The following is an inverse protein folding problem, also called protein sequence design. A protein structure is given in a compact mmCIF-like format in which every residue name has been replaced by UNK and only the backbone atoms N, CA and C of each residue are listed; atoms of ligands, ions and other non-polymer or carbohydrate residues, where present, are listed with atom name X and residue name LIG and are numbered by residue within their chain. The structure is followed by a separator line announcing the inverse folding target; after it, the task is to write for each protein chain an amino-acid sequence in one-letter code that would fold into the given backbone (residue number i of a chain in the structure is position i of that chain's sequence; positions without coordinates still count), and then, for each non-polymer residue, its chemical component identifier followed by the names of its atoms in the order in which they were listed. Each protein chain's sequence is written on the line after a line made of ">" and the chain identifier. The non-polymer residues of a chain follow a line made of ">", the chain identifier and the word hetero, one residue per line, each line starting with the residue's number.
data_IF_029900894358
#
_entry.id   IF_029900894358
#
_cell.length_a   1.000
_cell.length_b   1.000
_cell.length_c   1.000
_cell.angle_alpha   90.00
_cell.angle_beta   90.00
_cell.angle_gamma   90.00
#
_symmetry.space_group_name_H-M   'P 1'
#
loop_
_entity.id
_entity.type
_entity.pdbx_description
1 polymer ?
#
# COMPACT_ATOMS: atom_id res chain seq x y z
N UNK A 1 0.14 16.70 2.39
CA UNK A 1 0.77 15.36 2.38
C UNK A 1 1.92 15.27 1.96
N UNK A 2 1.97 13.89 2.84
CA UNK A 2 3.45 13.65 3.28
C UNK A 2 3.73 12.81 1.22
N UNK A 3 5.20 13.11 1.18
CA UNK A 3 5.22 12.73 -0.25
C UNK A 3 6.11 11.27 -0.02
N UNK A 4 6.30 10.52 1.40
CA UNK A 4 7.14 9.31 1.30
C UNK A 4 8.77 9.29 1.16
N UNK A 5 9.52 10.54 0.99
CA UNK A 5 10.93 10.81 0.67
C UNK A 5 12.05 10.67 1.43
N UNK A 6 11.25 10.77 3.18
CA UNK A 6 12.12 10.67 4.08
C UNK A 6 11.11 9.30 4.93
N UNK A 7 10.65 8.56 4.94
CA UNK A 7 9.72 7.81 5.12
C UNK A 7 8.37 7.17 4.81
N UNK A 8 8.80 5.90 3.80
CA UNK A 8 7.77 5.55 2.76
C UNK A 8 6.35 5.05 3.98
N UNK A 9 6.25 5.23 4.88
CA UNK A 9 5.04 4.79 5.47
C UNK A 9 4.31 5.88 6.09
N UNK A 10 4.88 7.20 5.61
CA UNK A 10 3.76 8.69 5.30
C UNK A 10 3.42 8.10 3.99
N UNK A 11 3.50 7.75 3.10
CA UNK A 11 3.29 8.24 1.62
C UNK A 11 1.61 8.58 1.55
N UNK A 12 1.73 9.44 0.73
CA UNK A 12 0.04 9.51 1.22
C UNK A 12 -0.65 10.08 1.79
N UNK A 13 -0.08 10.22 3.47
CA UNK A 13 -0.70 10.84 4.64
C UNK A 13 -0.80 12.07 4.67
N UNK A 14 -1.95 12.71 5.16
CA UNK A 14 -2.11 14.25 4.98
C UNK A 14 -1.60 14.70 6.41
N UNK A 15 -0.72 15.87 6.35
CA UNK A 15 -0.03 16.41 7.24
C UNK A 15 -0.45 17.72 8.12
N UNK A 16 -1.62 18.25 6.97
CA UNK A 16 -2.28 18.99 7.52
C UNK A 16 -3.76 19.44 6.62
N UNK A 17 -4.28 19.74 7.03
CA UNK A 17 -6.00 20.45 6.50
C UNK A 17 -6.50 21.68 7.21
N UNK A 18 -6.70 22.75 6.30
CA UNK A 18 -6.90 24.23 6.97
C UNK A 18 -5.91 24.76 7.77
N UNK A 19 -4.98 24.44 7.59
CA UNK A 19 -3.13 24.38 7.95
C UNK A 19 -3.14 24.27 9.61
N UNK A 20 -3.77 23.18 10.01
CA UNK A 20 -4.43 22.65 11.23
C UNK A 20 -4.06 21.12 11.20
N UNK A 21 -3.12 20.48 12.09
CA UNK A 21 -2.27 19.22 12.34
C UNK A 21 -3.33 18.32 13.18
N UNK A 22 -4.56 18.84 13.63
CA UNK A 22 -5.44 18.40 14.13
C UNK A 22 -7.05 19.00 13.65
N UNK A 23 -7.90 18.08 14.36
CA UNK A 23 -9.31 18.88 14.04
C UNK A 23 -9.59 19.79 15.88
N UNK A 24 -10.54 20.04 15.99
CA UNK A 24 -10.98 21.05 17.02
C UNK A 24 -11.98 20.46 17.76
N UNK A 25 -12.67 19.47 17.11
CA UNK A 25 -14.35 19.20 17.17
C UNK A 25 -14.55 18.08 18.40
N UNK A 26 -13.89 17.38 18.15
CA UNK A 26 -14.01 15.45 18.74
C UNK A 26 -13.20 15.79 20.88
N UNK A 27 -13.94 15.09 21.20
CA UNK A 27 -13.46 15.02 23.30
C UNK A 27 -11.81 14.99 23.12
N UNK A 28 -11.11 14.13 22.68
CA UNK A 28 -9.69 13.41 22.45
C UNK A 28 -9.05 13.90 20.89
N UNK A 29 -7.42 14.02 21.37
CA UNK A 29 -6.50 14.31 20.05
C UNK A 29 -6.72 12.86 19.22
N UNK A 30 -6.88 11.84 19.84
CA UNK A 30 -7.14 10.66 18.71
C UNK A 30 -8.01 11.06 17.99
N UNK A 31 -9.63 11.24 18.29
CA UNK A 31 -10.55 11.66 17.48
C UNK A 31 -10.76 12.41 16.62
N UNK A 32 -9.86 13.37 16.48
CA UNK A 32 -9.31 14.82 16.39
C UNK A 32 -7.97 14.65 15.15
N UNK A 33 -7.31 13.76 15.41
CA UNK A 33 -6.50 13.03 13.77
C UNK A 33 -7.18 13.51 12.42
N UNK A 34 -6.21 13.98 11.80
CA UNK A 34 -6.31 13.77 10.47
C UNK A 34 -5.20 13.15 9.23
N UNK A 35 -4.62 12.35 10.04
CA UNK A 35 -3.02 11.77 9.83
C UNK A 35 -3.71 10.43 9.29
N UNK A 36 -4.31 10.16 8.23
CA UNK A 36 -4.85 9.47 7.44
C UNK A 36 -4.56 9.98 5.49
N UNK A 37 -5.11 9.12 4.55
CA UNK A 37 -4.93 9.18 3.58
C UNK A 37 -6.08 9.97 3.08
N UNK A 38 -6.09 10.85 1.46
CA UNK A 38 -7.45 11.22 0.93
C UNK A 38 -8.36 10.29 0.24
N UNK A 39 -7.95 8.57 0.52
CA UNK A 39 -8.73 7.73 -0.46
C UNK A 39 -8.08 7.35 -1.54
N UNK A 40 -7.10 8.42 -2.18
CA UNK A 40 -6.32 8.05 -3.23
C UNK A 40 -5.17 6.98 -3.49
N UNK A 41 -4.62 7.61 -2.64
CA UNK A 41 -2.73 6.42 -1.79
C UNK A 41 -2.54 6.52 -0.77
N UNK A 42 -2.22 4.90 -0.80
CA UNK A 42 -1.87 4.65 1.00
C UNK A 42 -0.39 4.49 0.79
N UNK A 43 0.32 4.68 1.86
CA UNK A 43 1.83 3.48 1.95
C UNK A 43 1.88 2.49 1.26
N UNK A 44 3.17 1.89 0.78
CA UNK A 44 2.40 0.74 0.13
C UNK A 44 3.06 -0.82 0.84
N UNK A 45 3.25 -1.63 0.20
CA UNK A 45 3.55 -3.06 0.80
C UNK A 45 2.50 -3.42 2.02
N UNK A 46 1.15 -3.37 1.35
CA UNK A 46 -0.33 -3.33 1.88
C UNK A 46 -0.61 -5.09 2.38
N UNK A 47 -0.68 -5.34 3.39
CA UNK A 47 -0.74 -6.72 3.95
C UNK A 47 -2.58 -7.23 3.93
N UNK A 48 -3.12 -8.10 3.94
CA UNK A 48 -4.52 -8.56 4.53
C UNK A 48 -4.84 -7.95 5.94
N UNK A 49 -4.07 -7.95 6.56
CA UNK A 49 -3.97 -7.66 8.31
C UNK A 49 -3.97 -6.00 8.16
N UNK A 50 -3.29 -5.57 7.18
CA UNK A 50 -2.96 -3.60 7.42
C UNK A 50 -4.95 -3.09 7.58
N UNK A 51 -4.61 -2.00 8.20
CA UNK A 51 -6.09 -1.34 8.51
C UNK A 51 -5.62 0.25 7.38
N UNK A 52 -6.24 0.41 6.32
CA UNK A 52 -6.25 1.77 5.76
C UNK A 52 -6.83 2.73 6.74
N UNK A 53 -6.08 3.84 6.98
CA UNK A 53 -6.85 5.67 7.29
C UNK A 53 -7.34 6.19 6.02
N UNK A 54 -8.48 6.76 6.13
CA UNK A 54 -9.05 7.92 5.10
C UNK A 54 -9.27 8.68 5.79
N UNK A 55 -8.70 9.86 5.60
CA UNK A 55 -9.47 11.11 6.86
C UNK A 55 -10.58 11.43 5.89
N UNK A 56 -11.95 11.82 5.88
CA UNK A 56 -12.99 12.08 5.57
C UNK A 56 -13.20 13.51 6.08
N UNK A 57 -13.17 14.95 5.23
CA UNK A 57 -13.60 15.79 5.17
C UNK A 57 -15.17 16.41 6.00
N UNK A 58 -15.67 15.30 5.72
CA UNK A 58 -17.38 15.57 5.87
C UNK A 58 -17.83 14.92 7.16
N UNK A 59 -17.48 13.94 7.48
CA UNK A 59 -17.52 13.14 8.30
C UNK A 59 -16.47 13.45 9.70
N UNK A 60 -15.26 14.50 9.48
CA UNK A 60 -14.34 15.12 10.33
C UNK A 60 -13.92 13.83 11.09
N UNK A 61 -13.54 13.13 11.02
CA UNK A 61 -13.04 11.88 10.92
C UNK A 61 -11.83 11.31 10.30
N UNK A 62 -11.02 10.35 10.84
CA UNK A 62 -10.43 9.31 9.98
C UNK A 62 -11.29 7.94 9.72
N UNK A 63 -11.58 7.81 8.64
CA UNK A 63 -12.50 6.36 8.65
C UNK A 63 -11.58 5.32 8.96
N UNK A 64 -11.29 4.29 9.78
CA UNK A 64 -10.61 2.92 9.33
C UNK A 64 -11.33 2.12 8.43
N UNK A 65 -10.35 1.38 7.30
CA UNK A 65 -10.80 0.50 6.89
C UNK A 65 -10.03 -0.82 6.63
N UNK A 66 -10.83 -2.09 6.56
CA UNK A 66 -10.55 -3.21 6.69
C UNK A 66 -10.40 -4.10 5.66
N UNK A 67 -9.59 -4.91 5.56
CA UNK A 67 -9.70 -6.25 4.88
C UNK A 67 -11.15 -6.67 4.55
N UNK A 68 -11.55 -7.22 3.59
CA UNK A 68 -12.41 -7.67 2.93
C UNK A 68 -12.61 -9.09 2.30
N UNK A 69 -11.88 -8.82 1.24
CA UNK A 69 -11.27 -10.14 0.09
C UNK A 69 -10.69 -9.44 -0.76
N UNK A 70 -9.69 -10.59 -1.92
CA UNK A 70 -9.28 -10.26 -3.01
C UNK A 70 -10.10 -10.34 -4.13
N UNK A 71 -9.38 -9.29 -4.98
CA UNK A 71 -10.18 -8.51 -6.03
C UNK A 71 -9.17 -8.83 -7.19
N UNK A 72 -9.81 -8.98 -8.40
CA UNK A 72 -9.24 -8.78 -9.64
C UNK A 72 -10.39 -7.37 -10.20
N UNK A 73 -9.66 -7.20 -11.30
CA UNK A 73 -9.78 -5.65 -12.04
C UNK A 73 -9.96 -6.42 -13.58
N UNK A 74 -11.01 -5.99 -14.47
CA UNK A 74 -11.41 -6.50 -15.81
C UNK A 74 -9.86 -6.32 -16.51
N UNK A 75 -9.08 -5.03 -16.00
CA UNK A 75 -7.89 -4.78 -16.75
C UNK A 75 -6.99 -5.85 -15.87
N UNK A 76 -7.19 -7.19 -15.68
CA UNK A 76 -5.78 -7.97 -15.47
C UNK A 76 -4.90 -7.54 -13.92
N UNK A 77 -5.57 -5.94 -13.21
CA UNK A 77 -4.76 -5.82 -12.19
C UNK A 77 -5.20 -6.77 -11.00
N UNK A 78 -4.71 -7.06 -10.36
CA UNK A 78 -4.97 -7.62 -8.76
C UNK A 78 -4.79 -6.89 -7.51
N UNK A 79 -5.44 -7.00 -6.48
CA UNK A 79 -5.64 -6.73 -5.62
C UNK A 79 -6.35 -7.02 -4.30
N UNK A 80 -6.61 -5.50 -3.23
CA UNK A 80 -7.23 -5.96 -2.40
C UNK A 80 -8.65 -4.84 -1.67
N UNK A 81 -9.75 -5.50 -1.48
CA UNK A 81 -10.79 -4.65 -1.14
C UNK A 81 -10.99 -4.26 0.54
N UNK A 82 -10.84 -3.00 0.98
CA UNK A 82 -11.47 -2.81 2.09
C UNK A 82 -12.41 -2.28 2.26
N UNK A 83 -13.24 -1.77 3.55
CA UNK A 83 -14.44 -1.29 3.63
C UNK A 83 -14.22 -0.72 5.32
N UNK A 84 -14.96 0.02 5.74
CA UNK A 84 -15.29 0.09 6.94
C UNK A 84 -15.47 -0.84 8.21
N UNK A 85 -15.16 -1.09 9.17
CA UNK A 85 -16.03 -2.60 10.01
C UNK A 85 -17.14 -2.16 10.56
N UNK A 86 -17.82 -3.21 10.63
CA UNK A 86 -19.39 -3.12 11.26
C UNK A 86 -20.03 -2.30 12.23
N UNK A 87 -18.56 -2.24 13.41
CA UNK A 87 -19.12 -0.93 14.28
C UNK A 87 -18.41 0.44 13.92
N UNK A 88 -18.01 1.17 12.98
CA UNK A 88 -17.81 1.81 12.66
C UNK A 88 -18.34 3.47 13.32
N UNK A 89 -19.43 3.33 13.05
CA UNK A 89 -20.70 4.00 14.09
C UNK A 89 -21.70 3.50 14.75
N UNK A 90 -20.96 2.03 15.36
CA UNK A 90 -21.67 1.73 16.69
C UNK A 90 -21.29 2.66 18.04
N UNK A 91 -21.91 2.58 18.74
CA UNK A 91 -22.28 3.09 20.12
C UNK A 91 -21.36 2.33 21.00
N UNK A 92 -20.29 2.67 21.12
CA UNK A 92 -19.12 1.80 21.38
C UNK A 92 -17.83 2.63 21.93
N UNK A 93 -17.19 1.97 23.10
CA UNK A 93 -15.99 2.56 23.82
C UNK A 93 -14.93 3.36 22.85
N UNK A 94 -14.86 3.11 21.45
CA UNK A 94 -14.20 3.76 20.41
C UNK A 94 -14.31 4.59 19.77
N UNK A 95 -15.93 4.54 20.16
CA UNK A 95 -16.62 5.87 18.97
C UNK A 95 -17.16 6.70 20.49
N UNK A 96 -17.15 6.78 21.67
CA UNK A 96 -17.35 7.40 22.62
C UNK A 96 -16.56 8.97 22.23
N UNK A 97 -15.77 9.46 21.95
CA UNK A 97 -15.06 10.41 21.48
C UNK A 97 -15.67 11.49 20.22
N UNK A 98 -16.60 10.37 19.58
CA UNK A 98 -17.40 11.34 18.55
C UNK A 98 -18.64 11.76 19.07
N UNK A 99 -19.31 11.39 20.22
CA UNK A 99 -20.43 12.34 20.60
C UNK A 99 -20.08 13.82 21.20
N UNK A 100 -20.76 14.91 20.24
CA UNK A 100 -20.67 16.03 20.69
C UNK A 100 -21.43 16.76 21.88
N UNK A 101 -22.19 16.21 22.72
CA UNK A 101 -22.79 16.78 24.11
C UNK A 101 -22.49 15.43 24.87
N UNK A 102 -21.77 14.14 24.76
CA UNK A 102 -21.90 13.40 25.22
C UNK A 102 -22.70 11.99 25.59
N UNK A 103 -22.83 11.06 26.08
CA UNK A 103 -23.63 10.04 26.26
C UNK A 103 -25.28 10.67 26.82
N UNK A 104 -26.02 10.50 26.37
CA UNK A 104 -26.30 9.17 24.88
C UNK A 104 -25.68 9.79 23.23
N UNK A 105 -25.01 8.99 23.27
CA UNK A 105 -24.69 9.17 21.45
C UNK A 105 -25.69 8.99 20.93
N UNK A 106 -25.47 9.13 19.24
CA UNK A 106 -26.50 8.78 18.02
C UNK A 106 -26.70 7.38 18.10
N UNK A 107 -28.00 6.93 17.93
CA UNK A 107 -28.20 5.36 18.07
C UNK A 107 -26.87 5.07 16.68
N UNK A 108 -26.99 3.76 17.42
CA UNK A 108 -25.88 2.37 16.16
C UNK A 108 -26.35 2.70 14.78
N UNK A 109 -25.23 2.84 14.09
CA UNK A 109 -24.98 3.52 12.59
C UNK A 109 -24.87 4.89 12.04
N UNK A 110 -25.20 5.32 13.44
CA UNK A 110 -25.57 6.89 12.49
C UNK A 110 -24.29 8.13 13.81
N UNK A 111 -23.80 9.01 12.68
CA UNK A 111 -22.87 9.26 13.26
C UNK A 111 -23.23 11.30 13.43
N UNK A 112 -23.16 12.05 14.37
CA UNK A 112 -23.48 13.39 14.60
C UNK A 112 -22.46 14.02 13.86
N UNK A 113 -22.38 14.75 13.38
CA UNK A 113 -21.22 15.62 12.74
C UNK A 113 -21.46 17.03 12.68
N UNK A 114 -22.83 16.92 13.52
CA UNK A 114 -23.16 19.20 14.25
C UNK A 114 -21.68 19.56 14.13
N UNK A 115 -20.82 19.68 14.85
CA UNK A 115 -19.82 20.17 16.01
C UNK A 115 -18.83 20.53 14.18
N UNK A 116 -18.84 19.89 13.04
CA UNK A 116 -18.13 20.41 12.09
C UNK A 116 -18.69 20.68 11.09
N UNK A 117 -19.96 20.54 11.34
CA UNK A 117 -20.90 21.41 10.05
C UNK A 117 -21.85 22.23 10.62
N UNK A 118 -21.41 23.56 11.64
CA UNK A 118 -21.76 24.64 12.05
C UNK A 118 -22.97 24.66 12.51
N UNK A 119 -23.10 23.45 13.47
CA UNK A 119 -24.04 22.98 14.87
C UNK A 119 -25.07 22.78 13.61
N UNK A 120 -25.21 22.41 12.52
CA UNK A 120 -26.64 21.96 11.75
C UNK A 120 -26.98 20.26 12.41
N UNK A 121 -28.56 20.16 12.42
CA UNK A 121 -28.95 18.63 12.64
C UNK A 121 -28.54 17.63 12.03
N UNK A 122 -27.28 17.68 11.38
CA UNK A 122 -27.09 16.65 10.49
C UNK A 122 -26.17 15.19 10.84
N UNK A 123 -26.93 14.06 10.59
CA UNK A 123 -26.69 12.90 11.01
C UNK A 123 -26.20 12.03 9.40
N UNK A 124 -24.56 11.24 10.06
CA UNK A 124 -24.49 10.65 8.93
C UNK A 124 -24.79 9.15 8.78
N UNK A 125 -24.82 7.96 8.25
CA UNK A 125 -25.23 7.24 7.71
C UNK A 125 -24.69 6.69 6.79
N UNK A 126 -24.68 4.83 6.64
CA UNK A 126 -24.45 4.40 5.36
C UNK A 126 -26.35 4.06 4.46
N UNK A 127 -25.93 4.26 3.09
CA UNK A 127 -27.65 4.18 2.87
C UNK A 127 -28.15 3.59 3.08
N UNK A 128 -29.18 3.50 3.37
CA UNK A 128 -30.92 2.68 3.56
C UNK A 128 -30.54 2.28 4.99
N UNK A 129 -29.68 2.92 5.84
CA UNK A 129 -29.16 2.46 7.04
C UNK A 129 -28.48 1.35 7.56
N UNK A 130 -27.89 1.15 6.09
CA UNK A 130 -26.69 -0.27 6.16
C UNK A 130 -25.91 -0.25 7.19
N UNK A 131 -25.87 -1.48 8.07
CA UNK A 131 -25.22 -1.23 9.28
C UNK A 131 -25.53 -0.93 10.32
N UNK A 132 -26.90 -0.45 10.80
CA UNK A 132 -27.52 1.00 11.70
C UNK A 132 -29.19 -0.12 12.47
N UNK A 133 -29.22 0.76 13.13
CA UNK A 133 -30.33 0.12 14.05
C UNK A 133 -31.74 0.29 13.13
N UNK A 134 -32.12 -1.18 13.12
CA UNK A 134 -33.26 -1.54 12.50
C UNK A 134 -34.92 -0.19 12.65
N UNK A 135 -34.47 -0.16 13.64
CA UNK A 135 -35.63 0.80 13.95
C UNK A 135 -35.42 2.47 13.25
N UNK A 136 -34.85 2.75 12.72
CA UNK A 136 -34.68 4.15 12.15
C UNK A 136 -35.02 3.89 11.03
N UNK A 137 -34.87 2.51 9.96
CA UNK A 137 -35.68 2.65 8.92
C UNK A 137 -36.96 2.28 9.21
N UNK A 138 -37.54 2.00 10.09
CA UNK A 138 -39.24 1.41 10.22
C UNK A 138 -39.57 2.74 10.48
N UNK A 139 -38.86 3.45 11.21
CA UNK A 139 -39.42 5.15 11.41
C UNK A 139 -39.94 5.50 10.47
N UNK A 140 -39.54 5.56 9.28
CA UNK A 140 -39.94 5.65 8.02
C UNK A 140 -40.48 5.16 6.56
N UNK A 141 -42.04 5.70 6.04
CA UNK A 141 -42.42 4.24 4.85
C UNK A 141 -41.39 4.57 3.92
N UNK A 142 -41.02 3.97 2.93
CA UNK A 142 -40.51 3.89 1.80
C UNK A 142 -39.23 3.58 1.81
N UNK A 143 -38.60 3.12 2.99
CA UNK A 143 -37.15 3.04 2.77
C UNK A 143 -36.96 1.49 2.50
N UNK A 144 -36.41 0.61 1.27
CA UNK A 144 -36.19 -0.47 0.79
C UNK A 144 -34.76 -0.92 2.28
N UNK A 145 -35.12 -2.33 2.55
CA UNK A 145 -33.96 -3.19 3.33
C UNK A 145 -32.67 -2.66 2.95
N UNK A 146 -31.60 -2.72 3.43
CA UNK A 146 -30.31 -2.56 2.99
C UNK A 146 -29.30 -3.63 2.14
N UNK A 147 -29.03 -3.18 1.24
CA UNK A 147 -28.01 -4.39 0.44
C UNK A 147 -26.66 -4.01 0.31
N UNK A 148 -25.58 -5.05 1.22
CA UNK A 148 -24.01 -5.25 1.12
C UNK A 148 -23.52 -4.16 0.18
N UNK A 149 -23.89 -5.29 -1.12
CA UNK A 149 -23.26 -5.03 -2.65
C UNK A 149 -24.19 -3.51 -3.17
N UNK A 150 -24.87 -3.15 -2.58
CA UNK A 150 -25.14 -1.64 -2.98
C UNK A 150 -25.16 -0.50 -2.10
N UNK A 151 -25.15 -0.96 -1.06
CA UNK A 151 -25.00 0.79 0.16
C UNK A 151 -23.59 -0.11 0.89
N UNK A 152 -22.80 -0.65 0.82
CA UNK A 152 -21.43 -1.00 1.63
C UNK A 152 -20.51 -0.02 0.92
N UNK A 153 -19.81 1.44 1.97
CA UNK A 153 -18.62 1.29 0.95
C UNK A 153 -17.56 0.66 1.14
N UNK A 154 -16.79 0.76 0.07
CA UNK A 154 -15.59 -0.05 -0.69
C UNK A 154 -14.23 0.64 -1.23
N UNK A 155 -12.80 0.08 -0.92
CA UNK A 155 -11.95 0.82 -2.08
C UNK A 155 -11.08 -0.48 -2.10
N UNK A 156 -11.12 -0.65 -3.33
CA UNK A 156 -10.04 -1.43 -4.14
C UNK A 156 -8.66 -1.47 -4.05
N UNK A 157 -7.74 -1.73 -3.72
CA UNK A 157 -6.72 -0.85 -3.77
C UNK A 157 -5.54 -1.91 -4.29
N UNK A 158 -4.45 -1.77 -4.99
CA UNK A 158 -3.29 -2.27 -5.68
C UNK A 158 -2.38 -2.28 -4.45
N UNK A 159 -1.80 -3.60 -3.96
CA UNK A 159 -0.99 -3.48 -2.32
C UNK A 159 0.39 -3.32 -2.42
N UNK A 160 1.56 -3.97 -3.26
CA UNK A 160 2.48 -3.15 -3.61
C UNK A 160 2.72 -1.50 -3.60
N UNK A 161 1.60 -1.35 -4.56
CA UNK A 161 2.23 0.52 -4.92
C UNK A 161 1.21 1.74 -3.87
N UNK A 162 0.58 0.92 -3.25
CA UNK A 162 -1.06 1.39 -2.33
C UNK A 162 -1.98 2.42 -3.09
N UNK A 163 -2.19 1.88 -4.82
CA UNK A 163 -2.71 2.72 -5.75
C UNK A 163 -4.26 1.96 -5.31
N UNK A 164 -5.19 3.48 -4.98
CA UNK A 164 -6.58 3.18 -5.28
C UNK A 164 -7.16 2.28 -6.66
N UNK A 165 -7.38 1.47 -6.71
CA UNK A 165 -7.72 1.34 -8.10
C UNK A 165 -9.26 1.64 -8.55
N UNK A 166 -10.18 1.16 -7.60
CA UNK A 166 -11.50 1.63 -7.54
C UNK A 166 -12.27 1.69 -6.25
N UNK A 167 -12.77 3.16 -6.39
CA UNK A 167 -13.72 3.23 -4.43
C UNK A 167 -15.21 3.29 -5.05
N UNK A 168 -16.00 3.53 -4.06
CA UNK A 168 -17.36 3.80 -3.67
C UNK A 168 -17.55 3.71 -2.53
N UNK A 169 -17.23 5.60 -2.53
CA UNK A 169 -17.85 6.18 -0.97
C UNK A 169 -19.63 6.37 -0.98
N UNK A 170 -20.17 6.05 -0.39
CA UNK A 170 -21.55 5.33 0.01
C UNK A 170 -22.00 6.30 1.27
N UNK A 171 -22.43 7.39 1.09
CA UNK A 171 -23.14 8.19 2.79
C UNK A 171 -24.43 8.75 2.62
N UNK A 172 -25.26 8.58 3.42
CA UNK A 172 -26.59 9.02 3.23
C UNK A 172 -26.62 10.61 4.33
N UNK A 173 -27.32 11.18 3.52
CA UNK A 173 -27.33 12.38 4.88
C UNK A 173 -28.44 12.46 5.67
N UNK A 174 -28.73 12.31 6.79
CA UNK A 174 -30.37 12.46 7.16
C UNK A 174 -30.15 13.65 8.80
N UNK A 175 -31.40 13.99 8.63
CA UNK A 175 -31.51 15.48 9.47
C UNK A 175 -32.21 14.78 10.53
N UNK A 176 -31.77 15.28 11.94
CA UNK A 176 -32.22 14.98 13.24
C UNK A 176 -33.41 15.75 13.54
N UNK A 177 -34.87 15.44 13.28
CA UNK A 177 -35.91 16.31 13.79
C UNK A 177 -36.33 16.27 15.10
N UNK A 178 -36.10 17.20 15.85
CA UNK A 178 -36.85 17.06 17.32
C UNK A 178 -38.40 18.04 16.80
N UNK A 179 -39.24 17.51 17.67
CA UNK A 179 -40.31 18.17 17.97
C UNK A 179 -40.58 19.28 18.89
N UNK A 180 -41.27 20.24 18.17
CA UNK A 180 -41.27 21.85 18.90
C UNK A 180 -42.13 21.72 18.57
N UNK A 181 -43.09 22.09 20.13
CA UNK A 181 -44.38 22.22 20.33
C UNK A 181 -45.01 23.88 20.19
N UNK A 182 -44.11 24.61 20.40
CA UNK A 182 -44.55 26.37 20.09
C UNK A 182 -44.49 26.59 19.18
N UNK A 183 -43.80 25.68 17.84
CA UNK A 183 -44.29 25.66 16.24
C UNK A 183 -45.28 25.59 15.56
N UNK A 184 -46.53 26.01 15.42
CA UNK A 184 -47.32 25.00 15.13
C UNK A 184 -47.49 24.24 13.83
N UNK A 185 -46.65 24.68 12.79
CA UNK A 185 -46.48 23.64 11.63
C UNK A 185 -45.81 22.71 11.78
N UNK A 186 -44.79 22.32 12.82
CA UNK A 186 -43.93 21.20 13.08
C UNK A 186 -44.36 20.73 14.62
N UNK A 187 -45.38 21.39 15.31
CA UNK A 187 -45.68 20.95 16.45
C UNK A 187 -46.03 19.10 16.58
N UNK A 188 -46.94 18.62 15.42
CA UNK A 188 -46.87 17.42 15.39
C UNK A 188 -46.09 16.62 14.49
N UNK A 189 -44.66 16.94 14.04
CA UNK A 189 -43.23 15.78 13.95
C UNK A 189 -43.28 14.84 15.06
N UNK A 190 -42.46 14.24 15.17
CA UNK A 190 -42.06 13.23 16.02
C UNK A 190 -40.85 13.73 16.18
N UNK A 191 -39.98 13.26 17.21
CA UNK A 191 -38.65 13.04 16.94
C UNK A 191 -37.77 11.69 16.64
N UNK A 192 -37.18 12.58 15.02
CA UNK A 192 -36.91 11.26 14.30
C UNK A 192 -35.57 11.57 13.07
N UNK A 193 -35.18 10.67 12.91
CA UNK A 193 -34.01 10.85 12.09
C UNK A 193 -34.32 10.20 10.94
N UNK A 194 -34.46 11.91 9.74
CA UNK A 194 -35.33 11.66 8.47
C UNK A 194 -34.21 11.45 7.52
N UNK A 195 -34.10 10.95 7.02
CA UNK A 195 -33.18 10.49 5.38
C UNK A 195 -33.54 11.50 4.58
N UNK A 196 -32.48 12.04 3.93
CA UNK A 196 -32.76 13.35 3.00
C UNK A 196 -32.39 13.07 1.79
N UNK A 197 -30.97 12.27 1.66
CA UNK A 197 -30.15 11.83 0.40
C UNK A 197 -29.16 10.69 0.29
N UNK A 198 -29.05 9.73 0.09
CA UNK A 198 -27.97 9.79 -0.02
C UNK A 198 -26.98 9.76 -1.49
N UNK A 199 -25.61 9.72 -1.69
CA UNK A 199 -24.92 9.50 -2.77
C UNK A 199 -24.11 8.73 -3.12
N UNK A 200 -23.70 8.46 -4.11
CA UNK A 200 -22.19 7.40 -4.43
C UNK A 200 -21.44 8.49 -5.56
N UNK A 201 -20.20 8.72 -4.34
CA UNK A 201 -19.00 9.10 -5.05
C UNK A 201 -17.74 8.31 -5.17
N UNK A 202 -17.30 7.96 -6.35
CA UNK A 202 -16.01 6.87 -6.95
C UNK A 202 -15.62 7.04 -8.45
N UNK A 203 -14.52 5.92 -8.00
CA UNK A 203 -14.11 5.68 -9.64
C UNK A 203 -14.03 4.16 -9.87
N UNK A 204 -14.52 3.95 -10.83
CA UNK A 204 -14.78 2.57 -11.29
C UNK A 204 -13.11 2.00 -12.16
N UNK A 205 -12.49 3.13 -12.63
CA UNK A 205 -11.65 2.47 -13.45
C UNK A 205 -10.17 3.19 -13.30
N UNK A 206 -9.15 3.10 -13.40
CA UNK A 206 -7.79 4.14 -13.58
C UNK A 206 -8.20 4.51 -15.20
N UNK A 207 -7.53 5.42 -15.19
CA UNK A 207 -7.01 5.85 -16.64
C UNK A 207 -5.96 5.00 -17.14
N UNK A 208 -5.66 4.70 -18.71
CA UNK A 208 -5.52 3.54 -19.30
C UNK A 208 -3.88 3.67 -19.21
N UNK A 209 -3.28 4.90 -19.14
CA UNK A 209 -2.22 5.10 -18.77
C UNK A 209 -1.87 5.14 -17.28
N UNK A 210 -1.90 5.21 -16.40
CA UNK A 210 -1.61 4.80 -15.03
C UNK A 210 -2.28 3.32 -14.64
N UNK A 211 -3.11 2.46 -15.40
CA UNK A 211 -3.21 0.99 -15.58
C UNK A 211 -1.87 0.62 -15.80
N UNK A 212 -1.74 1.06 -17.19
CA UNK A 212 -0.17 -0.11 -17.68
C UNK A 212 1.10 0.42 -17.01
N UNK A 213 1.28 1.98 -16.49
CA UNK A 213 2.54 1.96 -15.27
C UNK A 213 2.17 0.95 -14.66
N UNK A 214 1.50 0.72 -13.74
CA UNK A 214 0.58 0.05 -12.64
C UNK A 214 1.29 -1.70 -13.34
N UNK A 215 0.96 -1.92 -14.16
CA UNK A 215 1.05 -3.17 -14.39
C UNK A 215 2.87 -3.28 -15.03
N UNK A 216 3.35 -2.65 -15.59
CA UNK A 216 5.03 -2.85 -15.54
C UNK A 216 5.19 -2.34 -13.96
N UNK A 217 4.99 -1.99 -13.58
CA UNK A 217 5.38 -1.50 -11.84
C UNK A 217 4.93 -3.10 -11.39
N UNK A 218 3.89 -3.38 -11.13
CA UNK A 218 4.28 -4.80 -10.65
C UNK A 218 4.77 -5.92 -11.34
N UNK A 219 4.39 -6.36 -12.65
CA UNK A 219 4.57 -7.42 -13.37
C UNK A 219 6.33 -7.32 -13.48
N UNK A 220 7.12 -6.77 -13.97
CA UNK A 220 8.48 -5.96 -14.49
C UNK A 220 9.29 -6.78 -13.57
N UNK A 221 9.42 -6.47 -12.04
CA UNK A 221 10.26 -6.39 -10.91
C UNK A 221 10.71 -7.99 -10.49
N UNK A 222 9.64 -8.82 -10.58
CA UNK A 222 9.76 -10.46 -10.29
C UNK A 222 9.97 -10.79 -11.87
N UNK A 223 9.77 -10.44 -12.30
CA UNK A 223 10.73 -10.86 -13.94
C UNK A 223 12.27 -11.10 -14.18
N UNK A 224 12.38 -9.26 -13.95
CA UNK A 224 13.95 -8.78 -13.94
C UNK A 224 13.84 -9.74 -12.92
N UNK A 225 14.25 -9.66 -11.35
CA UNK A 225 14.94 -10.14 -10.62
C UNK A 225 15.48 -11.64 -10.98
N UNK A 226 14.32 -12.29 -11.31
CA UNK A 226 14.61 -14.20 -11.71
C UNK A 226 15.39 -14.15 -12.92
N UNK A 227 15.19 -13.10 -14.44
CA UNK A 227 15.78 -12.82 -15.16
C UNK A 227 17.42 -12.89 -15.07
N UNK A 228 17.77 -11.66 -14.12
CA UNK A 228 19.23 -11.42 -14.21
C UNK A 228 19.85 -12.01 -12.54
N UNK A 229 19.12 -12.74 -11.86
CA UNK A 229 19.87 -14.08 -10.84
C UNK A 229 19.95 -15.13 -11.38
N UNK A 230 19.04 -15.66 -12.87
CA UNK A 230 19.48 -16.72 -13.31
C UNK A 230 20.36 -16.41 -14.24
N UNK A 231 20.36 -15.56 -15.18
CA UNK A 231 21.36 -15.12 -16.03
C UNK A 231 23.12 -15.00 -15.39
N UNK A 232 22.99 -14.41 -14.47
CA UNK A 232 23.98 -14.09 -14.20
C UNK A 232 24.90 -15.52 -13.01
N UNK A 233 23.99 -16.21 -12.66
CA UNK A 233 24.42 -17.85 -11.90
C UNK A 233 25.15 -18.22 -13.09
N UNK A 234 24.32 -18.45 -13.96
CA UNK A 234 24.53 -19.11 -15.29
C UNK A 234 26.08 -18.68 -15.99
N UNK A 235 26.33 -17.38 -15.82
CA UNK A 235 27.61 -16.74 -16.29
C UNK A 235 28.53 -16.83 -15.26
N UNK A 236 28.52 -17.07 -14.19
CA UNK A 236 29.76 -17.25 -12.97
C UNK A 236 29.51 -18.40 -13.13
N UNK A 237 29.05 -19.53 -13.26
CA UNK A 237 29.55 -21.14 -13.65
C UNK A 237 30.30 -21.13 -14.89
N UNK A 238 29.50 -20.54 -15.67
CA UNK A 238 30.80 -20.63 -16.92
C UNK A 238 32.06 -20.33 -16.88
N UNK A 239 32.26 -19.01 -16.61
CA UNK A 239 33.34 -17.91 -15.97
C UNK A 239 34.12 -19.24 -15.15
N UNK A 240 33.62 -19.67 -14.00
CA UNK A 240 34.72 -20.68 -13.23
C UNK A 240 34.93 -21.87 -13.73
N UNK A 241 33.98 -22.58 -15.04
CA UNK A 241 34.60 -23.21 -15.76
C UNK A 241 35.59 -23.46 -16.95
N UNK A 242 35.69 -22.49 -17.51
CA UNK A 242 36.46 -21.49 -18.45
C UNK A 242 37.69 -21.26 -17.29
N UNK A 243 37.71 -20.92 -16.41
CA UNK A 243 39.03 -20.94 -15.57
C UNK A 243 39.54 -22.41 -14.98
N UNK A 244 38.76 -23.45 -14.60
CA UNK A 244 39.44 -24.47 -14.43
C UNK A 244 39.89 -25.07 -15.55
N UNK A 245 39.28 -24.94 -16.65
CA UNK A 245 40.08 -25.27 -18.21
C UNK A 245 41.48 -25.01 -18.15
N UNK A 246 41.38 -23.77 -17.98
CA UNK A 246 41.96 -22.72 -18.85
C UNK A 246 43.33 -23.01 -17.51
N UNK A 247 43.05 -23.72 -16.51
CA UNK A 247 44.33 -23.81 -15.87
C UNK A 247 44.76 -25.37 -15.67
N UNK A 248 43.47 -26.56 -15.99
CA UNK A 248 44.53 -28.11 -16.48
C UNK A 248 45.04 -27.49 -17.70
N UNK A 249 44.47 -27.02 -18.62
CA UNK A 249 45.41 -26.78 -19.77
C UNK A 249 46.80 -26.25 -20.03
N UNK A 250 46.84 -25.42 -18.52
CA UNK A 250 48.23 -24.54 -18.26
C UNK A 250 49.09 -25.59 -17.48
N UNK A 251 48.52 -26.62 -16.60
CA UNK A 251 49.26 -27.27 -15.80
C UNK A 251 49.87 -28.64 -17.03
N UNK A 252 49.02 -29.29 -17.89
CA UNK A 252 49.19 -30.11 -18.96
C UNK A 252 50.12 -29.51 -19.68
N UNK A 253 50.08 -28.38 -19.89
CA UNK A 253 51.44 -27.45 -20.99
C UNK A 253 52.65 -27.52 -20.25
N UNK A 254 52.91 -27.20 -18.98
CA UNK A 254 54.11 -27.28 -18.11
C UNK A 254 54.70 -28.91 -17.61
N UNK A 255 53.84 -29.37 -17.46
CA UNK A 255 53.99 -31.14 -17.30
C UNK A 255 55.08 -31.17 -18.46
N UNK A 256 54.50 -31.11 -19.66
CA UNK A 256 54.78 -31.60 -21.33
C UNK A 256 56.21 -31.08 -21.73
N UNK A 257 56.29 -29.56 -21.28
CA UNK A 257 57.67 -28.54 -21.32
C UNK A 257 58.68 -29.36 -20.13
N UNK A 258 58.47 -29.71 -19.52
CA UNK A 258 59.22 -30.31 -18.29
C UNK A 258 59.44 -31.80 -18.74
N UNK A 259 58.99 -32.95 -19.28
CA UNK A 259 59.33 -33.76 -19.76
C UNK A 259 60.15 -33.78 -21.24
N UNK A 260 59.89 -32.61 -21.66
CA UNK A 260 60.71 -32.44 -23.28
C UNK A 260 62.49 -31.91 -22.37
N UNK A 261 62.31 -30.86 -21.37
CA UNK A 261 63.54 -30.29 -21.09
C UNK A 261 64.29 -31.45 -20.15
N UNK A 262 63.43 -32.54 -19.80
CA UNK A 262 64.82 -33.77 -18.97
C UNK A 262 65.10 -34.50 -20.36
N UNK A 263 64.42 -34.92 -21.46
CA UNK A 263 64.85 -35.53 -22.58
C UNK A 263 65.95 -34.83 -22.97
N UNK A 264 66.31 -33.26 -23.48
CA UNK A 264 67.03 -33.12 -23.87
C UNK A 264 68.74 -32.48 -23.25
N UNK A 265 68.41 -32.57 -21.71
CA UNK A 265 69.42 -32.70 -20.82
C UNK A 265 69.96 -33.90 -20.76
N UNK A 266 69.54 -34.89 -21.22
CA UNK A 266 70.14 -36.38 -21.14
C UNK A 266 70.84 -36.76 -22.57
N UNK A 267 70.50 -36.20 -23.58
CA UNK A 267 70.74 -36.11 -25.05
C UNK A 267 72.51 -35.15 -25.28
N UNK A 268 72.43 -35.06 -24.17
CA UNK A 268 74.26 -34.19 -24.55
C UNK A 268 75.40 -34.48 -24.52
N UNK A 269 75.97 -35.17 -25.39
CA UNK A 269 78.15 -35.69 -25.15
C UNK A 269 78.80 -34.97 -24.48
N UNK A 270 79.26 -36.89 -24.21
CA UNK A 270 80.47 -36.72 -23.45
C UNK A 270 81.79 -35.99 -24.32
N UNK A 271 82.30 -34.65 -23.56
CA UNK A 271 83.44 -33.92 -24.37
C UNK A 271 84.07 -34.59 -23.80
N UNK A 272 85.17 -35.23 -24.70
CA UNK A 272 86.59 -35.67 -24.24
C UNK A 272 87.93 -35.09 -24.06
N UNK A 273 88.82 -34.94 -23.54
CA UNK A 273 89.82 -33.87 -22.81
C UNK A 273 90.65 -34.17 -23.94
N UNK A 274 91.23 -33.17 -24.27
CA UNK A 274 92.38 -32.50 -25.59
C UNK A 274 93.19 -31.90 -24.70
N UNK A 275 94.66 -32.24 -24.52
CA UNK A 275 96.19 -31.23 -24.07
C UNK A 275 95.81 -30.19 -24.51
N UNK A 276 96.34 -29.30 -23.27
CA UNK A 276 98.25 -28.58 -23.77
C UNK A 276 98.51 -27.97 -24.77
N UNK A 277 98.81 -26.88 -24.54
CA UNK A 277 100.07 -25.68 -24.86
C UNK A 277 99.57 -24.48 -24.46
N UNK A 278 100.51 -23.84 -23.66
CA UNK A 278 100.59 -22.62 -23.38
C UNK A 278 100.97 -21.58 -24.23
N UNK A 279 100.72 -20.20 -24.15
CA UNK A 279 102.19 -19.32 -24.45
C UNK A 279 101.99 -17.96 -23.69
N UNK A 280 102.66 -17.42 -22.84
CA UNK A 280 102.88 -15.89 -22.47
C UNK A 280 102.41 -15.26 -23.09
N UNK A 281 102.06 -13.89 -23.15
CA UNK A 281 102.35 -12.84 -22.74
C UNK A 281 101.80 -11.54 -23.21
N UNK A 282 102.08 -10.41 -22.12
CA UNK A 282 101.79 -9.34 -21.93
C UNK A 282 101.17 -8.28 -22.89
N UNK A 283 101.11 -7.66 -22.06
CA UNK A 283 101.20 -6.05 -21.65
C UNK A 283 99.85 -4.57 -22.17
N UNK A 284 99.62 -4.25 -21.15
CA UNK A 284 99.18 -2.45 -21.51
C UNK A 284 98.22 -2.12 -22.63
N UNK A 285 97.37 -1.52 -21.91
CA UNK A 285 97.35 -0.05 -21.63
C UNK A 285 95.76 0.09 -20.94
#
# INVERSE_FOLDING_TARGET
>A
MWSGALNISQYGIIERFANRDKLPHWSTDECNSIAGSDGSIFPPHITRNTTLKVYDKDLCRILPLVYLRDVEMPNGLSGFRFTPPENVFADDEHNKCFCPAGPPCAPNGLMNVSLCQYDSPIMLSFPHFYLADESLREAVDGISPPEAEKHRLFIDVQPEMGIAMRARARIQINLAVSQVLDIKQVANFPDIVFPILWFEEGIDELPEQVTSMLKLATKLPPIAHAGLGWGLSALGILLILLAVTCLIRSSHRQSTLRLEGHAVAKASPQKTPSKENGYELNSRR
#
